data_IF_272803214653
#
_entry.id   IF_272803214653
#
_cell.length_a   1.000
_cell.length_b   1.000
_cell.length_c   1.000
_cell.angle_alpha   90.00
_cell.angle_beta   90.00
_cell.angle_gamma   90.00
#
_symmetry.space_group_name_H-M   'P 1'
#
loop_
_entity.id
_entity.type
_entity.pdbx_description
1 polymer ?
#
# COMPACT_ATOMS: atom_id res chain seq x y z
N UNK A 1 -16.55 -13.11 -25.72
CA UNK A 1 -16.42 -13.77 -24.87
C UNK A 1 -14.86 -14.45 -24.88
N UNK A 2 -14.37 -13.80 -24.07
CA UNK A 2 -12.47 -14.41 -23.83
C UNK A 2 -12.41 -14.04 -22.27
N UNK A 3 -12.76 -15.38 -21.33
CA UNK A 3 -13.03 -15.52 -19.45
C UNK A 3 -11.53 -15.78 -19.75
N UNK A 4 -10.82 -15.18 -18.42
CA UNK A 4 -9.96 -15.77 -17.63
C UNK A 4 -10.27 -16.00 -16.76
N UNK A 5 -9.71 -18.02 -16.28
CA UNK A 5 -9.58 -18.86 -15.30
C UNK A 5 -9.26 -18.08 -13.71
N UNK A 6 -10.02 -17.96 -13.20
CA UNK A 6 -9.44 -17.63 -12.07
C UNK A 6 -10.07 -17.08 -11.08
N UNK A 7 -11.45 -16.46 -11.18
CA UNK A 7 -12.19 -15.18 -10.08
C UNK A 7 -13.43 -16.71 -10.12
N UNK A 8 -13.44 -17.16 -8.14
CA UNK A 8 -14.46 -17.30 -7.58
C UNK A 8 -15.35 -16.57 -7.62
N UNK A 9 -16.24 -17.18 -8.38
CA UNK A 9 -17.74 -16.17 -8.61
C UNK A 9 -19.22 -17.13 -7.60
N UNK A 10 -19.16 -16.69 -6.87
CA UNK A 10 -20.72 -17.25 -6.00
C UNK A 10 -21.63 -16.50 -6.49
N UNK A 11 -22.74 -17.20 -7.07
CA UNK A 11 -24.11 -17.22 -7.24
C UNK A 11 -24.86 -17.18 -6.85
N UNK A 12 -25.97 -15.99 -6.38
CA UNK A 12 -27.42 -16.15 -5.53
C UNK A 12 -28.40 -15.87 -6.50
N UNK A 13 -29.23 -17.08 -6.49
CA UNK A 13 -30.87 -17.16 -7.28
C UNK A 13 -31.81 -16.81 -6.20
N UNK A 14 -32.24 -15.65 -6.34
CA UNK A 14 -33.98 -15.06 -6.27
C UNK A 14 -34.68 -15.00 -7.30
N UNK A 15 -36.17 -15.58 -7.26
CA UNK A 15 -36.66 -15.64 -8.68
C UNK A 15 -37.20 -14.92 -9.32
N UNK A 16 -36.21 -13.87 -9.31
CA UNK A 16 -36.55 -12.74 -10.49
C UNK A 16 -35.78 -11.83 -11.07
N UNK A 17 -34.52 -12.00 -9.94
CA UNK A 17 -33.26 -11.08 -10.58
C UNK A 17 -31.96 -11.55 -10.76
N UNK A 18 -31.89 -11.47 -11.89
CA UNK A 18 -29.70 -12.44 -11.60
C UNK A 18 -29.17 -10.64 -11.37
N UNK A 19 -28.63 -10.70 -9.74
CA UNK A 19 -28.01 -9.43 -9.68
C UNK A 19 -26.46 -9.57 -9.69
N UNK A 20 -25.97 -8.99 -10.71
CA UNK A 20 -24.62 -9.52 -10.70
C UNK A 20 -24.21 -8.09 -10.17
N UNK A 21 -23.91 -8.22 -8.75
CA UNK A 21 -23.22 -7.33 -8.25
C UNK A 21 -21.81 -7.31 -8.31
N UNK A 22 -20.64 -6.53 -8.66
CA UNK A 22 -19.23 -6.17 -8.33
C UNK A 22 -19.53 -6.02 -6.97
N UNK A 23 -19.40 -6.62 -5.90
CA UNK A 23 -18.79 -6.43 -4.58
C UNK A 23 -18.36 -7.81 -4.46
N UNK A 24 -17.45 -8.32 -5.36
CA UNK A 24 -16.70 -9.14 -5.01
C UNK A 24 -15.44 -9.63 -4.19
N UNK A 25 -15.17 -8.32 -3.87
CA UNK A 25 -13.72 -7.87 -2.96
C UNK A 25 -13.64 -6.38 -3.36
N UNK A 26 -13.63 -5.77 -2.57
CA UNK A 26 -13.14 -4.42 -1.62
C UNK A 26 -12.11 -5.11 -1.12
N UNK A 27 -10.93 -5.56 -1.64
CA UNK A 27 -10.29 -6.61 -1.02
C UNK A 27 -9.86 -6.83 0.34
N UNK A 28 -9.82 -7.84 0.48
CA UNK A 28 -9.55 -8.20 2.21
C UNK A 28 -8.57 -7.33 2.63
N UNK A 29 -7.02 -6.95 1.70
CA UNK A 29 -5.71 -6.09 1.54
C UNK A 29 -6.33 -4.70 2.12
N UNK A 30 -7.49 -3.74 0.92
CA UNK A 30 -7.60 -2.72 1.19
C UNK A 30 -8.35 -2.08 2.81
N UNK A 31 -9.22 -3.17 3.35
CA UNK A 31 -9.44 -3.28 4.88
C UNK A 31 -8.25 -3.33 5.83
N UNK A 32 -7.33 -4.44 5.33
CA UNK A 32 -6.37 -4.48 6.23
C UNK A 32 -5.58 -3.43 6.30
N UNK A 33 -5.46 -2.85 5.28
CA UNK A 33 -3.86 -2.03 5.03
C UNK A 33 -4.51 -0.50 5.50
N UNK A 34 -5.75 -0.38 6.22
CA UNK A 34 -6.37 0.70 6.95
C UNK A 34 -5.79 0.81 7.79
N UNK A 35 -5.88 -0.46 8.47
CA UNK A 35 -5.96 -0.88 10.07
C UNK A 35 -4.24 -0.87 10.24
N UNK A 36 -3.51 -1.54 9.70
CA UNK A 36 -2.13 -2.19 9.67
C UNK A 36 -1.59 0.21 9.54
N UNK A 37 -2.00 0.69 8.40
CA UNK A 37 -1.10 2.06 8.13
C UNK A 37 -1.85 2.86 9.97
N UNK A 38 -2.89 3.14 10.01
CA UNK A 38 -3.01 3.63 11.17
C UNK A 38 -2.45 3.28 12.92
N UNK A 39 -2.35 1.98 12.64
CA UNK A 39 -1.62 1.04 13.79
C UNK A 39 -0.39 1.89 13.90
N UNK A 40 0.50 1.59 12.71
CA UNK A 40 1.77 1.90 12.29
C UNK A 40 2.41 3.57 12.59
N UNK A 41 1.22 4.46 11.92
CA UNK A 41 1.15 5.57 12.46
C UNK A 41 1.11 5.77 13.47
N UNK A 42 0.53 4.79 14.96
CA UNK A 42 0.20 5.38 16.18
C UNK A 42 1.15 4.81 16.80
N UNK A 43 1.69 3.99 16.39
CA UNK A 43 2.87 3.47 17.09
C UNK A 43 4.17 4.64 16.84
N UNK A 44 4.70 5.13 15.74
CA UNK A 44 5.50 6.03 15.23
C UNK A 44 5.54 7.34 15.22
N UNK A 45 4.21 7.35 14.78
CA UNK A 45 3.62 9.49 14.54
C UNK A 45 3.97 9.77 13.65
N UNK A 46 4.28 8.68 12.35
CA UNK A 46 5.01 8.84 11.07
C UNK A 46 3.73 8.72 9.92
N UNK A 47 3.97 9.53 9.04
CA UNK A 47 3.00 9.14 7.84
C UNK A 47 3.55 8.47 7.44
N UNK A 48 2.01 7.26 7.12
CA UNK A 48 2.16 5.75 6.24
C UNK A 48 1.11 5.73 5.23
N UNK A 49 1.95 5.35 4.06
CA UNK A 49 0.69 5.01 3.08
C UNK A 49 0.87 3.68 2.25
N UNK A 50 0.57 3.13 1.70
CA UNK A 50 0.44 1.66 0.83
C UNK A 50 -0.42 1.88 -0.46
N UNK A 51 0.57 1.81 -1.35
CA UNK A 51 0.11 1.90 -2.80
C UNK A 51 -0.17 0.51 -3.55
N UNK A 52 -0.82 -0.30 -4.48
CA UNK A 52 -1.24 -1.38 -5.15
C UNK A 52 -0.46 -1.35 -6.54
N UNK A 53 0.35 -0.36 -6.78
CA UNK A 53 1.29 -0.07 -7.78
C UNK A 53 0.98 1.12 -8.58
N UNK A 54 -0.59 1.31 -9.05
CA UNK A 54 -1.03 2.58 -9.64
C UNK A 54 -1.42 3.28 -8.65
N UNK A 55 -2.24 3.44 -7.36
CA UNK A 55 -2.83 4.19 -6.51
C UNK A 55 -2.37 3.96 -5.07
N UNK A 56 -3.04 4.82 -4.24
CA UNK A 56 -2.87 4.63 -2.98
C UNK A 56 -4.02 3.89 -2.31
N UNK A 57 -3.72 3.00 -1.64
CA UNK A 57 -5.04 2.42 -1.36
C UNK A 57 -5.26 2.36 0.22
N UNK A 58 -4.15 2.46 1.17
CA UNK A 58 -4.50 3.14 2.52
C UNK A 58 -3.46 3.96 3.02
N UNK A 59 -3.84 4.86 3.62
CA UNK A 59 -3.01 6.30 4.08
C UNK A 59 -3.37 6.66 5.31
N UNK A 60 -2.22 7.06 6.75
CA UNK A 60 -2.30 7.31 7.60
C UNK A 60 -1.43 9.08 7.87
N UNK A 61 -1.97 9.55 8.91
CA UNK A 61 -1.12 10.77 8.87
C UNK A 61 -0.91 11.75 8.31
N UNK A 62 -0.49 13.38 8.66
CA UNK A 62 -0.61 14.43 7.85
C UNK A 62 0.23 14.28 6.69
N UNK A 63 -0.27 15.00 5.61
CA UNK A 63 0.00 15.19 4.54
C UNK A 63 0.15 14.09 3.65
N UNK A 64 -0.15 12.79 4.00
CA UNK A 64 -0.45 11.84 3.05
C UNK A 64 -1.30 12.31 2.20
N UNK A 65 -1.28 11.27 0.33
CA UNK A 65 -2.51 11.61 -0.46
C UNK A 65 -2.96 10.82 0.24
N UNK A 66 -4.34 11.43 -0.71
CA UNK A 66 -5.76 11.00 -0.55
C UNK A 66 -5.98 9.25 -1.09
N UNK A 67 -6.74 8.61 -0.44
CA UNK A 67 -7.28 7.20 -1.13
C UNK A 67 -7.42 7.19 -2.58
N UNK A 68 -6.94 6.13 -3.41
CA UNK A 68 -7.63 6.60 -4.80
C UNK A 68 -6.55 7.31 -5.65
N UNK A 69 -5.85 8.09 -4.93
CA UNK A 69 -4.51 8.91 -5.82
C UNK A 69 -3.48 8.24 -6.88
N UNK A 70 -3.39 8.30 -7.56
CA UNK A 70 -2.44 7.48 -8.79
C UNK A 70 -1.05 8.11 -8.17
N UNK A 71 -0.14 7.34 -8.09
CA UNK A 71 1.28 7.56 -8.36
C UNK A 71 2.56 8.18 -9.20
N UNK A 72 3.04 9.03 -8.79
CA UNK A 72 4.21 9.45 -9.82
C UNK A 72 4.79 8.16 -10.58
N UNK A 73 5.56 8.74 -11.49
CA UNK A 73 6.59 7.63 -12.17
C UNK A 73 7.93 7.51 -11.45
N UNK A 74 8.59 8.29 -11.22
CA UNK A 74 9.79 8.27 -9.83
C UNK A 74 8.91 7.26 -8.96
N UNK A 75 8.38 7.37 -7.83
CA UNK A 75 7.56 6.18 -7.40
C UNK A 75 7.67 4.87 -8.15
N UNK A 76 7.10 4.89 -9.04
CA UNK A 76 6.67 3.53 -9.70
C UNK A 76 8.07 3.08 -9.54
N UNK A 77 9.14 3.80 -10.72
CA UNK A 77 10.74 3.35 -10.34
C UNK A 77 11.36 3.09 -9.22
N UNK A 78 11.04 3.36 -8.58
CA UNK A 78 11.56 2.97 -7.07
C UNK A 78 11.07 1.31 -6.64
N UNK A 79 9.70 1.53 -6.47
CA UNK A 79 8.68 0.53 -6.36
C UNK A 79 9.38 -0.91 -7.08
N UNK A 80 9.42 -0.95 -8.32
CA UNK A 80 10.08 -1.47 -9.60
C UNK A 80 11.32 -1.96 -9.48
N UNK A 81 11.81 -1.44 -8.91
CA UNK A 81 13.69 -2.05 -8.27
C UNK A 81 13.51 -2.99 -6.96
N UNK A 82 12.42 -3.29 -6.68
CA UNK A 82 12.16 -4.89 -5.73
C UNK A 82 13.10 -4.47 -4.37
N UNK A 83 13.43 -3.24 -4.17
CA UNK A 83 14.59 -3.22 -2.83
C UNK A 83 13.80 -1.66 -1.89
N UNK A 84 14.42 -2.06 -0.41
CA UNK A 84 13.25 -0.84 0.16
C UNK A 84 14.37 -0.14 -0.02
N UNK A 85 13.80 1.28 -0.05
CA UNK A 85 14.93 2.21 -0.49
C UNK A 85 14.66 3.60 0.66
N UNK A 86 15.74 3.88 1.28
CA UNK A 86 15.91 4.76 2.15
C UNK A 86 16.12 6.38 2.03
N UNK A 87 15.70 7.06 1.81
CA UNK A 87 15.72 8.54 1.29
C UNK A 87 15.82 9.71 1.65
N UNK A 88 17.02 10.80 2.06
CA UNK A 88 17.14 11.89 2.75
C UNK A 88 16.41 12.69 2.41
N UNK A 89 15.99 14.18 3.20
CA UNK A 89 15.31 15.02 2.94
C UNK A 89 15.43 15.41 1.24
N UNK A 90 16.48 15.76 0.60
CA UNK A 90 16.81 16.37 -0.63
C UNK A 90 16.01 15.26 -1.32
N UNK A 91 16.29 14.18 -1.21
CA UNK A 91 15.52 13.01 -2.50
C UNK A 91 14.59 12.96 -2.17
N UNK A 92 13.78 13.10 -1.31
CA UNK A 92 12.14 12.62 -0.55
C UNK A 92 11.26 13.02 -1.93
N UNK A 93 10.54 12.07 -2.54
CA UNK A 93 9.36 12.40 -3.12
C UNK A 93 8.15 13.36 -2.01
N UNK A 94 7.67 13.87 -3.48
CA UNK A 94 6.36 15.03 -2.52
C UNK A 94 5.65 13.46 -2.21
N UNK A 95 4.33 13.35 -1.13
CA UNK A 95 3.32 12.87 -0.96
C UNK A 95 2.36 13.24 -0.32
N UNK A 96 0.96 13.27 -1.27
CA UNK A 96 0.05 14.23 -1.45
C UNK A 96 0.47 15.47 -1.20
N UNK A 97 0.78 16.49 -0.39
CA UNK A 97 0.92 17.81 -0.04
C UNK A 97 1.89 17.99 0.44
N UNK A 98 2.69 17.14 1.02
CA UNK A 98 3.89 17.46 1.90
C UNK A 98 5.20 16.43 1.51
N UNK A 99 6.38 17.58 1.28
CA UNK A 99 7.44 16.42 1.27
C UNK A 99 8.37 16.37 2.65
N UNK A 100 8.86 15.17 2.86
CA UNK A 100 9.12 14.66 3.87
C UNK A 100 10.83 15.10 4.05
N UNK A 101 11.38 14.95 5.63
CA UNK A 101 13.00 14.92 6.05
C UNK A 101 13.50 13.81 5.65
N UNK A 102 12.59 12.86 5.76
CA UNK A 102 12.97 11.46 5.43
C UNK A 102 11.84 10.62 4.69
N UNK A 103 12.24 9.73 4.07
CA UNK A 103 11.30 8.57 3.72
C UNK A 103 11.82 7.11 3.36
N UNK A 104 10.81 6.50 3.30
CA UNK A 104 10.82 4.58 3.26
C UNK A 104 10.05 4.20 2.59
N UNK A 105 10.74 3.85 1.17
CA UNK A 105 9.65 2.91 0.17
C UNK A 105 9.86 1.62 0.39
N UNK A 106 9.40 0.91 0.26
CA UNK A 106 9.32 -0.42 1.06
C UNK A 106 8.55 -1.63 -0.03
N UNK A 107 8.79 -1.89 -0.58
CA UNK A 107 8.06 -2.70 -1.82
C UNK A 107 7.72 -4.26 -1.17
N UNK A 108 6.80 -4.57 -1.42
CA UNK A 108 5.92 -5.66 -1.21
C UNK A 108 5.99 -6.70 -1.63
N UNK A 109 6.33 -7.79 -1.67
CA UNK A 109 6.79 -9.05 -2.46
C UNK A 109 6.44 -9.93 -1.99
N UNK A 110 5.24 -10.71 -2.81
CA UNK A 110 4.90 -12.15 -2.63
C UNK A 110 5.34 -13.47 -3.41
N UNK A 111 5.34 -14.80 -2.68
CA UNK A 111 5.81 -15.60 -4.05
C UNK A 111 6.92 -14.79 -5.53
N UNK A 112 7.40 -14.08 -4.72
CA UNK A 112 8.06 -13.46 -6.02
C UNK A 112 7.50 -12.13 -6.88
N UNK A 113 6.57 -12.03 -6.75
CA UNK A 113 5.82 -11.11 -6.83
C UNK A 113 5.54 -9.54 -6.63
N UNK A 114 5.36 -8.50 -7.65
CA UNK A 114 5.56 -7.38 -6.90
C UNK A 114 3.81 -7.08 -6.50
N UNK A 115 3.12 -6.85 -5.51
CA UNK A 115 2.14 -6.21 -5.19
C UNK A 115 2.21 -4.61 -4.61
N UNK A 116 2.93 -3.89 -4.50
CA UNK A 116 2.89 -2.35 -4.07
C UNK A 116 3.92 -1.91 -3.47
N UNK A 117 3.35 -1.13 -2.72
CA UNK A 117 4.49 -0.75 -1.67
C UNK A 117 3.93 -0.41 -0.45
N UNK A 118 4.85 -0.30 0.71
CA UNK A 118 4.81 0.52 2.08
C UNK A 118 5.50 1.62 1.74
N UNK A 119 5.22 2.95 2.39
CA UNK A 119 6.09 4.62 2.34
C UNK A 119 5.81 4.93 3.74
N UNK A 120 6.86 5.44 4.04
CA UNK A 120 7.00 5.75 5.32
C UNK A 120 7.74 7.27 5.18
N UNK A 121 6.78 8.45 5.84
CA UNK A 121 7.65 9.94 5.40
C UNK A 121 7.38 10.16 6.87
N UNK A 122 8.70 11.11 7.07
CA UNK A 122 9.02 11.71 8.70
C UNK A 122 9.39 13.11 8.29
N UNK A 123 8.79 13.89 9.09
CA UNK A 123 9.48 15.06 9.58
C UNK A 123 10.10 15.66 9.99
N UNK A 124 11.13 14.22 10.66
CA UNK A 124 12.30 14.70 11.79
C UNK A 124 13.58 13.11 10.70
N UNK A 125 14.55 13.25 11.47
CA UNK A 125 15.56 12.17 10.83
C UNK A 125 14.88 10.67 10.95
N UNK A 126 14.79 10.01 10.16
CA UNK A 126 14.77 8.49 10.00
C UNK A 126 15.72 7.74 10.91
N UNK A 127 14.82 7.13 11.80
CA UNK A 127 15.87 6.16 12.72
C UNK A 127 15.95 4.42 12.09
N UNK A 128 16.84 3.72 12.73
CA UNK A 128 16.33 2.32 12.52
C UNK A 128 14.96 1.81 12.80
N UNK A 129 14.93 2.21 14.01
CA UNK A 129 13.05 1.64 14.25
C UNK A 129 12.12 1.90 13.11
N UNK A 130 12.49 2.86 12.33
CA UNK A 130 11.72 3.22 11.42
C UNK A 130 11.70 2.35 9.75
N UNK A 131 12.90 1.95 9.75
CA UNK A 131 12.97 0.63 8.91
C UNK A 131 12.97 -0.16 8.99
N UNK A 132 12.73 -1.09 10.78
CA UNK A 132 12.07 -2.27 11.14
C UNK A 132 10.68 -1.76 10.61
N UNK A 133 10.20 -1.02 11.21
CA UNK A 133 8.58 -0.72 11.21
C UNK A 133 8.48 -0.93 9.43
N UNK A 134 8.77 -0.04 9.13
CA UNK A 134 8.48 0.01 7.36
C UNK A 134 8.48 -1.69 6.71
N UNK A 135 9.88 -2.63 7.34
CA UNK A 135 10.02 -3.76 7.20
C UNK A 135 9.16 -4.81 7.60
N UNK A 136 9.11 -4.57 8.87
CA UNK A 136 7.42 -5.60 9.61
C UNK A 136 6.02 -5.20 8.89
N UNK A 137 5.62 -3.83 8.54
CA UNK A 137 4.60 -3.41 8.12
C UNK A 137 4.62 -4.65 6.41
N UNK A 138 5.81 -4.15 5.67
CA UNK A 138 5.90 -4.99 4.42
C UNK A 138 5.81 -6.24 4.58
N UNK A 139 6.28 -7.54 5.13
CA UNK A 139 6.63 -8.27 5.62
C UNK A 139 5.58 -8.95 5.91
N UNK A 140 4.25 -8.16 7.09
CA UNK A 140 3.20 -8.59 7.29
C UNK A 140 1.87 -8.80 6.12
N UNK A 141 2.01 -7.58 4.97
CA UNK A 141 1.02 -7.94 3.87
C UNK A 141 1.72 -9.31 2.99
N UNK A 142 3.22 -9.72 2.86
CA UNK A 142 3.06 -10.24 2.13
C UNK A 142 3.03 -12.07 2.43
N UNK A 143 2.57 -11.99 4.01
CA UNK A 143 2.13 -13.07 4.71
C UNK A 143 0.61 -13.11 4.30
N UNK A 144 -0.55 -11.86 4.45
CA UNK A 144 -1.47 -12.30 3.90
C UNK A 144 -1.86 -11.92 2.64
N UNK A 145 -1.18 -11.56 1.74
CA UNK A 145 -1.15 -11.78 0.45
C UNK A 145 -1.09 -13.48 -0.36
N UNK A 146 0.20 -13.76 0.50
CA UNK A 146 0.19 -15.90 0.60
C UNK A 146 -0.91 -16.62 1.17
N UNK A 147 -2.06 -16.10 1.24
CA UNK A 147 -3.58 -16.53 1.94
C UNK A 147 -4.45 -16.59 1.20
#
# INVERSE_FOLDING_TARGET
MKMREGEELEIFTTEEEVVLKKYSELSSMELFSIDLVGAMHKASGRSVAVVDGDKVIASAGKGVPPVGEGITEELRLLISARRQVTLSEEKCLTMGEQKGRGQIIRPILAAGDLFGALILTSQEPLTKADEQLAAMGANFFERQIDR
#
